data_IF_490390472626
#
_entry.id   IF_490390472626
#
_cell.length_a   1.000
_cell.length_b   1.000
_cell.length_c   1.000
_cell.angle_alpha   90.00
_cell.angle_beta   90.00
_cell.angle_gamma   90.00
#
_symmetry.space_group_name_H-M   'P 1'
#
loop_
_entity.id
_entity.type
_entity.pdbx_description
1 polymer ?
#
# COMPACT_ATOMS: atom_id res chain seq x y z
N UNK A 1 22.55 33.42 -78.05
CA UNK A 1 23.07 33.01 -77.00
C UNK A 1 21.57 33.24 -76.16
N UNK A 2 21.12 32.29 -75.90
CA UNK A 2 19.64 32.52 -75.15
C UNK A 2 20.54 31.99 -73.49
N UNK A 3 20.75 33.31 -72.60
CA UNK A 3 20.81 32.65 -71.06
C UNK A 3 19.52 32.06 -70.20
N UNK A 4 19.66 31.15 -69.77
CA UNK A 4 18.56 30.88 -68.80
C UNK A 4 19.06 30.50 -66.95
N UNK A 5 18.18 31.72 -66.31
CA UNK A 5 18.00 32.25 -65.66
C UNK A 5 17.56 31.19 -64.36
N UNK A 6 18.25 30.34 -64.01
CA UNK A 6 17.22 29.79 -63.12
C UNK A 6 17.23 30.14 -61.81
N UNK A 7 15.96 29.84 -61.44
CA UNK A 7 15.47 30.63 -59.72
C UNK A 7 15.01 29.84 -58.75
N UNK A 8 15.98 29.58 -57.95
CA UNK A 8 16.11 28.42 -56.76
C UNK A 8 14.91 29.08 -55.79
N UNK A 9 13.67 28.45 -55.63
CA UNK A 9 12.85 29.05 -54.50
C UNK A 9 13.57 28.06 -53.41
N UNK A 10 13.90 28.44 -52.35
CA UNK A 10 13.90 27.86 -51.23
C UNK A 10 12.53 28.00 -50.20
N UNK A 11 11.87 26.72 -50.09
CA UNK A 11 11.15 26.78 -49.34
C UNK A 11 11.94 26.47 -47.57
N UNK A 12 11.53 27.23 -47.01
CA UNK A 12 12.02 27.26 -45.68
C UNK A 12 10.94 26.52 -45.24
N UNK A 13 10.75 25.65 -44.10
CA UNK A 13 9.84 24.48 -43.71
C UNK A 13 10.03 25.11 -42.43
N UNK A 14 9.01 26.29 -41.57
CA UNK A 14 8.98 26.70 -39.92
C UNK A 14 8.47 25.42 -39.51
N UNK A 15 9.10 24.64 -38.67
CA UNK A 15 8.65 23.61 -37.86
C UNK A 15 8.29 24.81 -36.61
N UNK A 16 6.90 24.97 -36.58
CA UNK A 16 6.10 25.23 -35.30
C UNK A 16 5.91 24.32 -34.24
N UNK A 17 6.71 24.71 -32.88
CA UNK A 17 7.05 23.90 -31.79
C UNK A 17 5.41 23.55 -31.49
N UNK A 18 5.32 22.31 -31.08
CA UNK A 18 3.57 21.92 -30.63
C UNK A 18 3.37 22.27 -29.28
N UNK A 19 2.34 23.15 -29.38
CA UNK A 19 1.59 23.58 -28.00
C UNK A 19 1.04 22.16 -27.79
N UNK A 20 0.88 21.31 -27.92
CA UNK A 20 -0.30 20.22 -27.66
C UNK A 20 -0.27 20.24 -26.27
N UNK A 21 0.91 20.26 -25.11
CA UNK A 21 0.72 19.68 -23.58
C UNK A 21 -0.38 20.98 -23.18
N UNK A 22 -0.64 21.91 -22.76
CA UNK A 22 -0.85 22.84 -22.07
C UNK A 22 -2.58 22.75 -22.30
N UNK A 23 -3.24 22.28 -23.30
CA UNK A 23 -4.90 22.20 -23.33
C UNK A 23 -5.35 21.47 -22.61
N UNK A 24 -4.85 20.48 -22.01
CA UNK A 24 -5.05 19.51 -21.00
C UNK A 24 -5.43 19.41 -19.80
N UNK A 25 -4.29 20.30 -19.18
CA UNK A 25 -4.80 20.56 -17.76
C UNK A 25 -5.72 21.80 -17.45
N UNK A 26 -6.26 22.65 -18.44
CA UNK A 26 -7.33 23.86 -18.11
C UNK A 26 -8.46 22.83 -17.62
N UNK A 27 -9.07 21.96 -17.51
CA UNK A 27 -10.38 21.36 -17.56
C UNK A 27 -9.72 20.33 -16.88
N UNK A 28 -9.20 20.00 -16.02
CA UNK A 28 -8.88 18.50 -15.38
C UNK A 28 -8.97 18.53 -14.01
N UNK A 29 -9.95 17.63 -13.62
CA UNK A 29 -10.98 16.62 -13.76
C UNK A 29 -11.71 16.88 -14.48
N UNK A 30 -12.47 16.95 -15.44
CA UNK A 30 -13.41 17.17 -16.04
C UNK A 30 -15.12 16.00 -16.57
N UNK A 31 -14.01 14.51 -15.53
CA UNK A 31 -15.02 13.67 -15.70
C UNK A 31 -14.55 12.72 -14.50
N UNK A 32 -15.28 11.79 -13.90
CA UNK A 32 -14.87 10.74 -13.13
C UNK A 32 -13.73 10.05 -13.40
N UNK A 33 -12.72 10.01 -11.68
CA UNK A 33 -11.51 9.73 -11.90
C UNK A 33 -11.88 8.32 -11.07
N UNK A 34 -10.82 6.99 -11.77
CA UNK A 34 -11.10 5.85 -10.69
C UNK A 34 -10.00 5.63 -9.99
N UNK A 35 -10.25 5.41 -8.64
CA UNK A 35 -9.11 5.02 -7.82
C UNK A 35 -8.76 3.85 -7.88
N UNK A 36 -8.09 2.87 -8.71
CA UNK A 36 -7.55 1.30 -8.65
C UNK A 36 -6.98 0.81 -7.43
N UNK A 37 -7.84 -0.42 -6.42
CA UNK A 37 -7.16 -0.86 -5.34
C UNK A 37 -6.94 -2.03 -5.27
N UNK A 38 -5.91 -2.99 -5.45
CA UNK A 38 -5.43 -4.16 -6.03
C UNK A 38 -5.14 -4.88 -5.21
N UNK A 39 -6.68 -4.68 -4.27
CA UNK A 39 -7.24 -6.08 -3.13
C UNK A 39 -8.61 -5.86 -2.97
N UNK A 40 -8.89 -6.95 -2.38
CA UNK A 40 -10.22 -7.13 -2.16
C UNK A 40 -10.75 -6.24 -1.54
N UNK A 41 -12.26 -5.89 -1.19
CA UNK A 41 -12.59 -5.22 -0.48
C UNK A 41 -12.95 -5.34 1.41
N UNK A 42 -13.16 -4.48 2.21
CA UNK A 42 -12.95 -4.67 3.70
C UNK A 42 -11.78 -4.78 3.91
N UNK A 43 -10.29 -4.58 2.86
CA UNK A 43 -9.06 -4.71 3.44
C UNK A 43 -8.44 -3.10 3.99
N UNK A 44 -7.26 -2.92 4.11
CA UNK A 44 -6.54 -1.81 4.95
C UNK A 44 -6.77 -0.85 3.77
N UNK A 45 -6.35 -1.28 2.30
CA UNK A 45 -5.75 -0.41 1.67
C UNK A 45 -7.22 0.07 0.51
N UNK A 46 -8.22 -0.98 0.92
CA UNK A 46 -9.79 -0.44 0.56
C UNK A 46 -10.24 0.79 1.26
N UNK A 47 -10.05 0.24 2.31
CA UNK A 47 -10.74 1.18 3.35
C UNK A 47 -10.20 2.36 3.26
N UNK A 48 -8.58 2.56 3.13
CA UNK A 48 -7.63 3.77 3.18
C UNK A 48 -8.44 4.48 1.72
N UNK A 49 -8.71 3.30 0.86
CA UNK A 49 -9.37 4.08 -0.32
C UNK A 49 -10.35 4.90 -0.04
N UNK A 50 -11.50 4.56 0.46
CA UNK A 50 -13.26 5.22 1.06
C UNK A 50 -13.26 6.14 2.27
N UNK A 51 -12.06 6.42 2.38
CA UNK A 51 -11.61 7.33 3.12
C UNK A 51 -10.98 8.85 2.71
N UNK A 52 -10.29 8.53 1.35
CA UNK A 52 -9.56 9.40 1.01
C UNK A 52 -10.83 9.86 -0.02
N UNK A 53 -11.14 9.24 -0.65
CA UNK A 53 -12.25 9.31 -2.09
C UNK A 53 -13.04 10.25 -1.93
N UNK A 54 -13.77 10.43 -1.17
CA UNK A 54 -15.32 11.27 -0.97
C UNK A 54 -14.51 12.65 -0.74
N UNK A 55 -13.70 12.84 0.01
CA UNK A 55 -12.96 14.24 0.33
C UNK A 55 -11.98 14.68 -0.90
N UNK A 56 -11.27 13.77 -1.57
CA UNK A 56 -10.56 14.48 -2.73
C UNK A 56 -11.68 14.53 -3.76
N UNK A 57 -12.42 13.64 -4.09
CA UNK A 57 -13.75 14.51 -5.36
C UNK A 57 -14.33 15.31 -4.94
N UNK A 58 -15.05 15.88 -3.47
CA UNK A 58 -15.39 17.21 -3.02
C UNK A 58 -14.18 18.45 -3.59
N UNK A 59 -13.22 18.22 -3.17
CA UNK A 59 -12.11 19.09 -3.61
C UNK A 59 -11.61 19.17 -4.94
N UNK A 60 -11.63 18.31 -5.80
CA UNK A 60 -11.85 18.61 -7.26
C UNK A 60 -12.94 18.64 -8.31
N UNK A 61 -13.74 18.60 -7.29
CA UNK A 61 -15.82 18.69 -8.00
C UNK A 61 -15.36 17.64 -9.04
N UNK A 62 -15.33 16.47 -8.94
CA UNK A 62 -14.90 15.34 -9.63
C UNK A 62 -15.13 13.87 -8.83
N UNK A 63 -16.19 12.73 -9.01
CA UNK A 63 -16.02 11.72 -8.60
C UNK A 63 -15.07 11.01 -8.41
N UNK A 64 -14.31 10.39 -7.09
CA UNK A 64 -13.79 9.48 -7.62
C UNK A 64 -14.33 7.70 -6.95
N UNK A 65 -14.15 7.41 -8.02
CA UNK A 65 -14.75 5.86 -7.98
C UNK A 65 -13.54 4.63 -7.22
N UNK A 66 -13.96 4.32 -6.04
CA UNK A 66 -13.07 3.26 -6.13
C UNK A 66 -12.92 2.03 -6.73
N UNK A 67 -12.03 1.28 -7.60
CA UNK A 67 -12.40 -0.09 -8.18
C UNK A 67 -10.95 -0.81 -7.54
N UNK A 68 -12.04 -2.14 -7.04
CA UNK A 68 -11.30 -3.12 -6.60
C UNK A 68 -10.79 -3.68 -7.54
N UNK A 69 -9.45 -4.09 -8.03
CA UNK A 69 -8.95 -5.16 -9.24
C UNK A 69 -7.95 -6.28 -8.22
N UNK A 70 -8.29 -7.16 -7.59
CA UNK A 70 -7.79 -7.59 -6.78
C UNK A 70 -7.28 -9.29 -7.57
N UNK A 71 -5.99 -9.70 -6.93
CA UNK A 71 -5.30 -11.30 -7.79
C UNK A 71 -3.89 -10.81 -7.57
N UNK A 72 -3.10 -11.87 -7.61
CA UNK A 72 -1.69 -12.53 -7.44
C UNK A 72 -1.26 -10.95 -6.53
N UNK A 73 -1.77 -11.27 -5.05
CA UNK A 73 -1.11 -10.24 -4.36
C UNK A 73 -1.01 -8.82 -4.70
N UNK A 74 -2.21 -8.48 -5.43
CA UNK A 74 -2.09 -6.95 -6.08
C UNK A 74 -1.49 -6.75 -7.64
N UNK A 75 -0.56 -7.74 -8.17
CA UNK A 75 -0.08 -7.51 -9.66
C UNK A 75 -0.69 -7.22 -10.66
N UNK A 76 -2.31 -8.31 -10.84
CA UNK A 76 -3.17 -7.73 -12.00
C UNK A 76 -3.52 -5.97 -11.82
N UNK A 77 -4.07 -5.79 -10.62
CA UNK A 77 -4.45 -4.47 -10.67
C UNK A 77 -3.14 -3.33 -10.63
N UNK A 78 -2.02 -3.99 -10.35
CA UNK A 78 -0.94 -2.66 -10.88
C UNK A 78 -0.65 -2.44 -12.05
N UNK A 79 -0.53 -3.75 -12.68
CA UNK A 79 -0.70 -3.72 -14.13
C UNK A 79 -1.51 -3.65 -15.02
N UNK A 80 -3.07 -3.41 -14.32
CA UNK A 80 -3.95 -2.30 -15.35
C UNK A 80 -3.64 -1.25 -15.25
N UNK A 81 -2.99 -0.59 -14.10
CA UNK A 81 -2.94 0.76 -13.67
C UNK A 81 -1.73 1.38 -14.79
N UNK A 82 -0.04 0.42 -15.00
CA UNK A 82 0.54 0.40 -15.33
C UNK A 82 0.52 0.94 -16.81
N UNK A 83 -0.79 -0.24 -17.59
CA UNK A 83 -1.04 0.11 -18.52
C UNK A 83 -2.13 1.13 -19.05
N UNK A 84 -2.45 2.14 -18.42
CA UNK A 84 -3.98 3.34 -18.47
C UNK A 84 -3.17 4.38 -19.25
N UNK A 85 -3.93 4.95 -20.00
CA UNK A 85 -3.51 6.70 -20.26
C UNK A 85 -3.00 6.72 -19.49
N UNK A 86 -1.78 7.97 -19.52
CA UNK A 86 -1.43 9.01 -18.99
C UNK A 86 -2.48 9.89 -18.41
N UNK A 87 -3.38 10.17 -18.42
CA UNK A 87 -4.46 11.51 -18.39
C UNK A 87 -4.56 11.61 -17.09
N UNK A 88 -4.21 10.68 -16.64
CA UNK A 88 -4.86 11.51 -14.72
C UNK A 88 -6.31 10.67 -13.88
N UNK A 89 -6.87 9.94 -15.31
CA UNK A 89 -8.03 9.41 -15.00
C UNK A 89 -7.91 8.05 -13.98
N UNK A 90 -7.34 7.47 -14.35
CA UNK A 90 -6.76 5.91 -13.64
C UNK A 90 -5.50 6.22 -12.69
N UNK A 91 -5.81 6.06 -11.50
CA UNK A 91 -4.98 5.85 -10.17
C UNK A 91 -4.77 4.85 -9.51
N UNK A 92 -3.57 4.95 -9.16
CA UNK A 92 -3.59 3.46 -8.22
C UNK A 92 -3.18 4.15 -6.83
N UNK A 93 -3.97 3.05 -5.63
CA UNK A 93 -3.58 3.29 -4.44
C UNK A 93 -3.47 1.74 -4.16
N UNK A 94 -1.51 1.73 -3.81
CA UNK A 94 -0.98 0.98 -3.50
C UNK A 94 -0.51 0.92 -2.30
N UNK A 95 0.51 -0.30 -1.43
CA UNK A 95 1.16 -0.53 -0.51
C UNK A 95 2.63 -1.19 -0.86
N UNK A 96 3.18 -1.66 0.68
CA UNK A 96 4.38 -2.49 0.04
C UNK A 96 4.61 -3.64 -0.46
N UNK A 97 3.25 -4.65 -0.48
CA UNK A 97 3.72 -5.74 -1.78
C UNK A 97 3.60 -5.00 -3.04
N UNK A 98 3.77 -3.76 -3.26
CA UNK A 98 3.89 -2.95 -4.81
C UNK A 98 5.52 -3.01 -4.73
N UNK A 99 6.13 -2.78 -4.04
CA UNK A 99 8.05 -3.24 -3.77
C UNK A 99 8.36 -4.55 -4.00
N UNK A 100 7.58 -5.03 -2.81
CA UNK A 100 8.44 -6.63 -2.56
C UNK A 100 7.73 -7.70 -3.41
N UNK A 101 7.01 -7.57 -3.97
CA UNK A 101 6.44 -8.22 -5.27
C UNK A 101 7.52 -8.21 -6.13
N UNK A 102 8.06 -7.20 -6.61
CA UNK A 102 9.03 -7.40 -7.80
C UNK A 102 10.54 -8.23 -7.29
N UNK A 103 10.56 -8.83 -5.76
CA UNK A 103 11.29 -9.82 -5.38
C UNK A 103 11.12 -11.01 -5.03
N UNK A 104 9.64 -10.96 -4.77
CA UNK A 104 8.77 -12.47 -4.69
C UNK A 104 8.61 -13.37 -5.38
N UNK A 105 8.07 -12.62 -6.24
CA UNK A 105 7.65 -13.70 -7.57
C UNK A 105 8.62 -13.53 -9.03
N UNK A 106 8.95 -14.91 -9.66
CA UNK A 106 9.62 -14.67 -10.24
C UNK A 106 9.50 -13.99 -11.87
N UNK A 107 8.36 -13.24 -11.78
CA UNK A 107 7.87 -12.65 -12.53
C UNK A 107 6.65 -11.69 -12.41
N UNK A 108 6.85 -10.26 -12.26
CA UNK A 108 6.18 -9.08 -12.30
C UNK A 108 5.57 -8.79 -13.66
N UNK A 109 4.30 -8.10 -14.36
CA UNK A 109 4.11 -7.61 -15.26
C UNK A 109 4.07 -6.26 -14.99
N UNK A 110 5.07 -5.61 -14.39
CA UNK A 110 5.38 -4.16 -14.35
C UNK A 110 6.63 -3.89 -13.51
N UNK A 111 6.73 -2.53 -13.70
CA UNK A 111 8.50 -1.79 -13.58
C UNK A 111 7.68 -1.11 -12.29
N UNK A 112 7.71 -1.15 -10.59
CA UNK A 112 7.42 -0.32 -9.47
C UNK A 112 8.24 1.04 -9.83
N UNK A 113 9.17 1.15 -10.60
CA UNK A 113 10.10 2.74 -10.21
C UNK A 113 9.66 3.42 -12.05
N UNK A 114 9.46 2.40 -12.96
CA UNK A 114 10.08 2.80 -13.97
C UNK A 114 8.54 3.40 -14.85
N UNK A 115 7.30 2.38 -14.31
CA UNK A 115 5.81 2.52 -14.95
C UNK A 115 5.14 3.27 -14.59
N UNK A 116 5.66 3.88 -13.03
CA UNK A 116 4.68 4.71 -12.30
C UNK A 116 5.15 6.27 -11.91
N UNK A 117 4.26 7.39 -11.60
CA UNK A 117 4.62 8.56 -11.11
C UNK A 117 4.08 8.66 -10.17
N UNK A 118 4.88 8.46 -8.78
CA UNK A 118 4.48 8.97 -7.02
C UNK A 118 3.64 10.14 -7.31
N UNK A 119 2.61 10.33 -6.47
CA UNK A 119 1.55 11.13 -6.39
C UNK A 119 2.11 11.81 -4.89
N UNK A 120 1.62 11.14 -3.58
CA UNK A 120 1.38 10.95 -2.88
C UNK A 120 1.69 9.93 -1.70
N UNK A 121 2.54 9.67 -0.65
CA UNK A 121 2.01 8.74 0.58
C UNK A 121 0.78 9.97 1.28
N UNK A 122 -0.13 9.04 2.01
CA UNK A 122 -1.37 9.17 1.96
C UNK A 122 -1.53 8.65 3.37
N UNK A 123 -0.79 7.59 4.15
CA UNK A 123 -0.84 6.83 5.73
C UNK A 123 -0.19 6.02 5.67
N UNK A 124 0.46 5.92 7.20
CA UNK A 124 1.13 4.96 7.67
C UNK A 124 0.43 4.21 8.92
N UNK A 125 0.70 2.87 8.77
CA UNK A 125 0.01 2.27 9.70
C UNK A 125 0.57 0.87 10.46
N UNK A 126 0.88 0.63 11.26
CA UNK A 126 1.62 -1.32 11.63
C UNK A 126 0.50 -1.78 11.81
N UNK A 127 0.87 -3.36 12.05
CA UNK A 127 0.21 -4.63 11.55
C UNK A 127 -0.04 -4.63 13.39
N UNK A 128 -1.17 -4.99 13.98
CA UNK A 128 -1.07 -5.86 15.00
C UNK A 128 -1.08 -7.16 14.98
N UNK A 129 -0.53 -7.68 16.48
CA UNK A 129 -0.45 -8.85 16.29
C UNK A 129 -1.80 -9.56 17.37
N UNK A 130 -2.26 -9.91 16.66
CA UNK A 130 -3.64 -10.42 17.10
C UNK A 130 -4.05 -12.53 17.08
N UNK A 131 -4.64 -12.32 18.44
CA UNK A 131 -4.94 -13.72 18.45
C UNK A 131 -6.55 -14.22 18.94
N UNK A 132 -7.19 -15.10 18.71
CA UNK A 132 -8.02 -15.77 19.28
C UNK A 132 -8.52 -15.78 20.13
N UNK A 133 -9.35 -15.44 21.20
CA UNK A 133 -9.34 -15.74 22.62
C UNK A 133 -9.21 -16.91 23.10
N UNK A 134 -9.37 -18.42 22.56
CA UNK A 134 -9.45 -19.42 23.15
C UNK A 134 -7.88 -20.09 23.40
N UNK A 135 -7.05 -19.13 22.39
CA UNK A 135 -5.39 -19.36 22.52
C UNK A 135 -4.72 -18.87 24.02
N UNK A 136 -4.77 -19.43 24.65
CA UNK A 136 -4.18 -19.25 26.75
C UNK A 136 -2.87 -18.50 26.29
N UNK A 137 -2.61 -17.05 25.69
CA UNK A 137 -1.57 -16.10 25.33
C UNK A 137 -2.01 -15.25 25.37
N UNK A 138 -1.07 -14.22 26.56
CA UNK A 138 -1.39 -12.69 26.79
C UNK A 138 -0.37 -11.70 26.23
N UNK A 139 0.72 -12.18 25.89
CA UNK A 139 1.84 -11.97 25.73
C UNK A 139 2.35 -12.05 24.20
N UNK A 140 3.38 -11.25 23.65
CA UNK A 140 4.22 -11.87 22.75
C UNK A 140 5.14 -13.34 23.47
N UNK A 141 5.83 -13.00 24.37
CA UNK A 141 6.49 -13.83 24.89
C UNK A 141 6.00 -14.96 25.34
N UNK A 142 4.66 -15.17 25.44
CA UNK A 142 4.08 -16.38 25.84
C UNK A 142 3.45 -17.05 24.45
N UNK A 143 3.23 -16.55 23.32
CA UNK A 143 3.34 -16.78 22.12
C UNK A 143 4.52 -17.16 21.43
N UNK A 144 5.86 -16.67 21.60
CA UNK A 144 6.90 -16.95 21.17
C UNK A 144 7.23 -18.46 22.15
N UNK A 145 6.88 -18.44 23.44
CA UNK A 145 7.24 -19.72 24.49
C UNK A 145 6.53 -20.71 23.70
N UNK A 146 5.47 -20.68 23.26
CA UNK A 146 4.17 -21.84 22.76
C UNK A 146 4.60 -22.45 22.21
N UNK A 147 4.81 -21.27 20.39
CA UNK A 147 5.18 -21.52 19.30
C UNK A 147 6.82 -22.30 18.96
N UNK A 148 7.69 -21.95 20.36
CA UNK A 148 8.67 -22.97 20.17
C UNK A 148 8.89 -24.25 21.14
N UNK A 149 7.61 -24.36 21.83
CA UNK A 149 7.28 -25.61 22.20
C UNK A 149 6.61 -26.58 21.68
N UNK A 150 6.16 -25.91 20.49
CA UNK A 150 5.40 -26.56 19.32
C UNK A 150 5.68 -26.26 18.06
N UNK A 151 6.60 -26.53 17.08
CA UNK A 151 7.52 -25.56 16.09
C UNK A 151 6.24 -26.60 14.88
N UNK A 152 5.55 -25.66 14.25
CA UNK A 152 4.48 -26.05 12.59
C UNK A 152 3.32 -26.64 13.22
N UNK A 153 2.80 -26.36 14.82
CA UNK A 153 1.40 -26.54 15.63
C UNK A 153 0.77 -25.34 15.90
N UNK A 154 1.23 -24.36 15.56
CA UNK A 154 0.08 -23.27 15.52
C UNK A 154 0.39 -22.48 13.97
N UNK A 155 -0.84 -21.70 13.34
CA UNK A 155 -0.64 -21.44 12.57
C UNK A 155 -1.24 -19.82 12.19
N UNK A 156 -0.66 -18.91 11.46
CA UNK A 156 -1.71 -17.70 11.21
C UNK A 156 -1.77 -17.61 9.70
N UNK A 157 -2.84 -16.62 9.73
CA UNK A 157 -3.90 -16.48 8.38
C UNK A 157 -3.11 -14.88 7.70
N UNK A 158 -2.98 -14.90 6.37
CA UNK A 158 -2.44 -14.22 5.62
C UNK A 158 -3.12 -13.78 4.31
N UNK A 159 -3.10 -12.90 3.84
CA UNK A 159 -3.92 -11.82 3.19
C UNK A 159 -3.90 -12.74 1.42
N UNK A 160 -2.58 -13.43 1.54
CA UNK A 160 -1.85 -14.13 0.46
C UNK A 160 -0.66 -13.75 0.45
N UNK A 161 -0.07 -14.53 -0.27
CA UNK A 161 1.90 -14.38 -0.45
C UNK A 161 1.77 -13.11 -0.39
N UNK A 162 3.28 -12.16 -0.21
CA UNK A 162 3.68 -11.33 -0.20
C UNK A 162 2.96 -9.97 0.21
N UNK A 163 1.81 -10.37 0.82
CA UNK A 163 1.11 -9.58 1.43
C UNK A 163 1.02 -8.76 2.78
N UNK A 164 1.08 -7.91 3.28
CA UNK A 164 1.73 -7.25 4.14
C UNK A 164 1.47 -8.21 5.67
N UNK A 165 0.12 -8.84 5.80
CA UNK A 165 0.18 -9.95 6.72
C UNK A 165 1.30 -10.87 6.62
N UNK A 166 1.48 -11.39 5.77
CA UNK A 166 2.61 -12.65 5.26
C UNK A 166 3.67 -11.87 5.61
N UNK A 167 4.31 -10.45 5.16
CA UNK A 167 5.68 -10.08 5.49
C UNK A 167 5.98 -10.23 7.14
N UNK A 168 4.70 -9.73 7.69
CA UNK A 168 4.87 -9.10 9.26
C UNK A 168 5.25 -10.62 10.14
N UNK A 169 4.14 -12.10 9.52
CA UNK A 169 4.24 -13.03 10.37
C UNK A 169 5.69 -13.75 10.03
N UNK A 170 6.26 -13.50 8.47
CA UNK A 170 7.33 -14.29 8.16
C UNK A 170 8.78 -13.17 8.95
N UNK A 171 8.77 -11.87 9.08
CA UNK A 171 9.51 -11.34 9.98
C UNK A 171 9.48 -11.96 11.92
N UNK A 172 8.24 -12.14 12.51
CA UNK A 172 8.13 -12.96 13.42
C UNK A 172 8.93 -13.86 13.80
N UNK A 173 8.24 -14.71 12.73
CA UNK A 173 9.33 -16.03 12.66
C UNK A 173 10.52 -16.31 12.62
N UNK A 174 10.96 -15.11 12.12
CA UNK A 174 12.27 -15.70 11.32
C UNK A 174 12.86 -14.78 12.85
N UNK A 175 12.86 -13.76 13.70
CA UNK A 175 13.36 -12.93 14.56
C UNK A 175 13.05 -13.43 15.47
N UNK A 176 11.97 -14.51 16.19
CA UNK A 176 11.70 -15.44 17.16
C UNK A 176 12.01 -16.99 16.79
N UNK A 177 12.61 -17.05 15.83
CA UNK A 177 13.00 -18.25 15.68
C UNK A 177 12.15 -19.48 15.83
N UNK A 178 10.92 -19.36 15.35
CA UNK A 178 9.77 -19.81 15.40
C UNK A 178 9.25 -20.52 14.16
N UNK A 179 8.28 -21.33 13.90
CA UNK A 179 7.89 -21.71 13.42
C UNK A 179 6.30 -21.09 13.38
N UNK A 180 5.65 -20.72 12.64
CA UNK A 180 4.23 -20.46 13.39
C UNK A 180 3.57 -20.45 11.20
N UNK A 181 3.03 -21.92 11.34
CA UNK A 181 2.93 -22.03 9.71
C UNK A 181 1.88 -20.88 9.20
N UNK A 182 1.68 -20.32 7.88
CA UNK A 182 1.19 -19.55 7.17
C UNK A 182 0.15 -19.97 6.43
N UNK A 183 -1.03 -19.53 6.62
CA UNK A 183 -2.36 -20.13 5.96
C UNK A 183 -2.81 -18.68 5.28
N UNK A 184 -3.02 -19.04 3.58
CA UNK A 184 -3.17 -17.98 3.03
C UNK A 184 -5.09 -18.11 2.46
N UNK A 185 -4.88 -16.62 2.62
CA UNK A 185 -6.56 -16.18 2.65
C UNK A 185 -6.86 -15.76 1.05
N UNK A 186 -8.09 -15.48 0.56
CA UNK A 186 -8.06 -14.24 -0.58
C UNK A 186 -8.68 -13.31 -0.36
N UNK A 187 -7.57 -12.21 0.39
CA UNK A 187 -7.69 -11.12 1.13
C UNK A 187 -7.54 -10.99 2.33
N UNK A 188 -7.26 -9.87 3.41
CA UNK A 188 -7.79 -9.37 4.82
C UNK A 188 -8.36 -10.05 5.56
N UNK A 189 -9.81 -9.40 4.93
CA UNK A 189 -11.37 -9.80 5.33
C UNK A 189 -12.00 -11.10 5.54
N UNK A 190 -11.37 -12.31 4.89
CA UNK A 190 -11.91 -13.69 4.59
C UNK A 190 -10.48 -14.41 5.92
N UNK A 191 -9.08 -13.58 6.17
CA UNK A 191 -8.36 -14.15 6.61
C UNK A 191 -8.73 -13.61 8.59
N UNK A 192 -9.00 -12.63 8.85
CA UNK A 192 -9.85 -12.02 10.14
C UNK A 192 -11.02 -12.91 10.37
N UNK A 193 -11.66 -12.88 9.09
CA UNK A 193 -13.23 -13.73 9.65
C UNK A 193 -12.37 -15.20 10.13
N UNK A 194 -11.59 -15.89 9.87
CA UNK A 194 -11.00 -17.17 10.24
C UNK A 194 -10.56 -17.20 11.31
N UNK A 195 -9.66 -16.17 11.96
CA UNK A 195 -9.21 -15.66 12.97
C UNK A 195 -10.36 -15.67 13.51
N UNK A 196 -10.95 -15.06 13.55
CA UNK A 196 -12.53 -14.59 14.72
C UNK A 196 -12.98 -15.61 15.30
N UNK A 197 -13.15 -16.96 13.91
CA UNK A 197 -14.27 -18.12 14.32
C UNK A 197 -13.33 -19.34 15.02
N UNK A 198 -12.11 -18.58 15.14
CA UNK A 198 -11.11 -19.64 15.87
C UNK A 198 -10.52 -21.17 14.97
N UNK A 199 -10.75 -20.78 13.28
CA UNK A 199 -10.31 -21.65 12.61
C UNK A 199 -8.74 -21.18 12.47
N UNK A 200 -8.41 -20.09 12.66
CA UNK A 200 -6.98 -19.66 13.08
C UNK A 200 -7.02 -19.13 13.86
N UNK A 201 -5.50 -19.22 14.47
CA UNK A 201 -5.18 -18.89 15.87
C UNK A 201 -4.81 -17.70 15.95
N UNK A 202 -4.08 -17.04 15.25
CA UNK A 202 -3.04 -15.75 15.05
C UNK A 202 -3.44 -14.91 13.99
N UNK A 203 -3.08 -13.29 13.75
CA UNK A 203 -2.91 -12.75 12.80
C UNK A 203 -2.20 -11.35 12.95
N UNK A 204 -1.25 -11.13 11.93
CA UNK A 204 -0.80 -10.02 12.04
C UNK A 204 -1.55 -8.97 10.78
N UNK A 205 -2.74 -8.82 10.94
CA UNK A 205 -3.31 -7.75 10.30
C UNK A 205 -3.28 -6.29 10.56
N UNK A 206 -2.95 -5.47 9.55
CA UNK A 206 -3.52 -3.65 9.91
C UNK A 206 -4.37 -3.81 11.22
N UNK A 207 -3.42 -2.89 11.96
CA UNK A 207 -4.56 -1.95 13.21
C UNK A 207 -5.73 -1.34 12.46
N UNK A 208 -5.95 -0.59 11.62
CA UNK A 208 -6.88 -0.37 11.32
C UNK A 208 -8.24 -1.72 10.98
N UNK A 209 -8.15 -2.67 10.28
CA UNK A 209 -8.77 -3.70 10.05
C UNK A 209 -8.93 -3.94 11.40
N UNK A 210 -8.48 -4.41 12.72
CA UNK A 210 -7.97 -5.51 13.50
C UNK A 210 -9.00 -4.66 15.04
N UNK A 211 -8.57 -3.02 15.20
CA UNK A 211 -9.06 -2.39 16.06
C UNK A 211 -10.10 -2.40 17.14
N UNK A 212 -11.55 -2.46 16.19
CA UNK A 212 -12.80 -3.02 16.12
C UNK A 212 -13.04 -3.97 16.91
N UNK A 213 -12.34 -5.04 16.65
CA UNK A 213 -12.66 -6.59 16.78
C UNK A 213 -11.47 -6.75 18.07
N UNK A 214 -11.01 -6.39 18.34
CA UNK A 214 -10.09 -5.78 19.83
C UNK A 214 -10.73 -5.31 21.02
N UNK A 215 -11.30 -4.28 20.56
CA UNK A 215 -11.90 -3.39 21.22
C UNK A 215 -13.45 -4.31 21.77
N UNK A 216 -13.62 -4.59 20.54
CA UNK A 216 -15.13 -6.02 20.98
C UNK A 216 -14.91 -6.80 21.68
N UNK A 217 -13.34 -7.33 22.20
CA UNK A 217 -12.78 -8.54 22.35
C UNK A 217 -12.98 -9.61 21.85
N UNK A 218 -13.50 -9.49 20.76
CA UNK A 218 -13.15 -10.92 19.72
C UNK A 218 -12.10 -11.22 19.61
N UNK A 219 -10.90 -10.50 19.12
CA UNK A 219 -9.78 -10.97 19.25
C UNK A 219 -8.68 -10.07 20.46
N UNK A 220 -7.72 -11.00 20.74
CA UNK A 220 -6.88 -10.07 21.64
C UNK A 220 -5.52 -9.67 20.87
N UNK A 221 -5.34 -8.16 21.40
CA UNK A 221 -3.95 -7.93 20.65
C UNK A 221 -2.84 -8.44 21.68
N UNK A 222 -1.62 -8.83 21.20
CA UNK A 222 -0.35 -9.23 21.90
C UNK A 222 0.32 -8.05 21.63
N UNK A 223 0.59 -7.11 20.47
CA UNK A 223 1.42 -6.09 20.49
C UNK A 223 1.34 -5.62 19.17
N UNK A 224 2.05 -4.77 18.58
CA UNK A 224 1.95 -3.63 17.78
C UNK A 224 3.39 -3.98 16.82
N UNK A 225 3.15 -3.46 15.64
CA UNK A 225 5.06 -4.01 14.71
C UNK A 225 5.86 -2.63 14.83
N UNK A 226 4.78 -1.21 15.18
CA UNK A 226 5.59 0.38 14.90
C UNK A 226 6.71 0.00 16.04
N UNK A 227 7.99 0.85 16.00
CA UNK A 227 8.76 0.97 16.95
C UNK A 227 8.19 2.10 18.04
N UNK A 228 7.02 2.33 18.29
CA UNK A 228 6.35 2.86 19.36
C UNK A 228 4.99 2.46 19.45
N UNK A 229 4.62 2.38 20.93
CA UNK A 229 2.96 2.42 20.83
C UNK A 229 1.85 3.15 20.53
N UNK A 230 0.96 2.97 19.99
CA UNK A 230 0.00 3.79 19.31
C UNK A 230 -0.54 4.62 20.20
N UNK A 231 -0.90 5.70 20.07
CA UNK A 231 -1.78 6.60 20.80
C UNK A 231 -2.93 6.34 21.11
N UNK A 232 -3.65 5.61 20.40
CA UNK A 232 -5.38 5.23 20.13
C UNK A 232 -5.46 3.58 20.80
N UNK A 233 -4.04 3.36 21.14
CA UNK A 233 -4.35 1.81 21.73
C UNK A 233 -2.72 1.68 22.85
N UNK A 234 -2.92 2.98 23.92
CA UNK A 234 -1.22 2.65 24.67
C UNK A 234 -1.64 1.58 25.56
N UNK A 235 -2.02 1.00 25.88
CA UNK A 235 -2.79 -0.39 26.65
C UNK A 235 -1.65 -1.42 26.16
N UNK A 236 -1.52 -1.73 24.53
CA UNK A 236 -0.60 -2.55 23.79
C UNK A 236 0.76 -2.04 23.72
N UNK A 237 1.36 -3.35 23.87
CA UNK A 237 2.77 -3.34 23.83
C UNK A 237 3.36 -2.86 22.23
N UNK A 238 4.67 -2.55 21.86
CA UNK A 238 5.69 -2.89 20.83
C UNK A 238 5.68 -4.22 20.79
N UNK A 239 5.84 -5.06 19.69
CA UNK A 239 6.38 -6.34 19.72
C UNK A 239 7.81 -6.30 20.15
N UNK A 240 7.88 -5.35 19.64
CA UNK A 240 9.85 -5.14 19.74
C UNK A 240 10.67 -4.96 21.09
N UNK A 241 9.31 -4.58 22.03
CA UNK A 241 9.52 -4.91 23.68
C UNK A 241 10.09 -6.39 23.80
N UNK A 242 9.71 -6.96 23.68
CA UNK A 242 9.54 -8.40 23.43
C UNK A 242 10.88 -8.81 22.46
N UNK A 243 10.73 -8.61 20.97
CA UNK A 243 11.70 -9.08 20.33
C UNK A 243 11.97 -8.00 19.73
N UNK A 244 13.66 -7.52 19.59
CA UNK A 244 14.03 -6.59 19.59
C UNK A 244 14.43 -6.43 18.02
N UNK A 245 14.73 -5.36 17.29
CA UNK A 245 14.58 -5.74 15.75
C UNK A 245 12.98 -6.20 14.95
N UNK A 246 11.88 -6.20 15.45
CA UNK A 246 10.79 -6.24 14.91
C UNK A 246 10.31 -4.79 14.61
N UNK A 247 10.04 -4.58 13.59
CA UNK A 247 9.53 -3.29 12.89
C UNK A 247 8.71 -3.87 12.03
N UNK A 248 7.74 -3.42 11.63
CA UNK A 248 7.22 -3.58 10.42
C UNK A 248 6.22 -2.37 10.20
N UNK A 249 5.78 -1.12 9.62
CA UNK A 249 4.67 -0.41 9.09
C UNK A 249 4.61 -0.34 7.35
N UNK A 250 3.27 -0.74 7.59
CA UNK A 250 2.59 -0.15 5.86
C UNK A 250 2.14 1.05 5.57
N UNK A 251 3.04 1.29 4.95
CA UNK A 251 2.41 2.60 3.74
C UNK A 251 1.53 2.35 2.84
N UNK A 252 0.77 3.76 2.38
CA UNK A 252 -0.02 3.34 1.64
C UNK A 252 0.18 4.90 0.83
N UNK A 253 0.19 4.86 -0.80
CA UNK A 253 0.27 5.46 -1.27
C UNK A 253 0.09 5.73 -2.93
N UNK A 254 -0.50 7.21 -3.09
CA UNK A 254 -1.34 6.89 -4.53
C UNK A 254 -0.23 7.24 -5.71
N UNK A 255 -0.39 6.30 -6.53
CA UNK A 255 0.29 6.78 -8.38
C UNK A 255 -0.26 6.68 -8.98
N UNK A 256 0.05 7.11 -10.70
CA UNK A 256 -0.38 7.59 -11.63
C UNK A 256 0.31 6.61 -12.63
N UNK A 257 -0.11 6.60 -13.75
CA UNK A 257 0.74 5.48 -15.04
C UNK A 257 2.19 6.68 -15.25
N UNK A 258 3.08 6.03 -15.35
CA UNK A 258 4.08 7.00 -16.38
C UNK A 258 3.65 8.23 -17.53
N UNK A 259 3.89 9.19 -17.65
CA UNK A 259 3.62 9.88 -18.29
C UNK A 259 2.32 11.31 -18.22
N UNK A 260 1.87 10.99 -16.65
CA UNK A 260 1.11 11.61 -16.34
C UNK A 260 1.51 13.22 -16.66
N UNK A 261 0.80 13.87 -16.80
CA UNK A 261 0.99 15.19 -17.06
C UNK A 261 1.80 15.96 -15.57
N UNK A 262 2.63 16.30 -15.53
CA UNK A 262 3.05 17.07 -14.36
C UNK A 262 2.56 18.40 -13.73
N UNK A 263 1.56 18.63 -14.30
CA UNK A 263 0.37 19.83 -13.56
C UNK A 263 -0.56 18.94 -12.87
N UNK A 264 -0.81 17.72 -13.48
CA UNK A 264 -2.38 16.85 -13.06
C UNK A 264 -1.47 16.06 -11.64
N UNK A 265 0.22 15.75 -11.68
CA UNK A 265 0.83 15.01 -10.51
C UNK A 265 0.26 16.26 -9.72
N UNK A 266 1.20 17.73 -9.55
CA UNK A 266 0.82 18.35 -9.07
C UNK A 266 -0.11 18.72 -8.07
N UNK A 267 -1.23 19.13 -9.09
CA UNK A 267 -2.54 19.26 -8.49
C UNK A 267 -2.84 18.35 -7.96
N UNK A 268 -2.77 17.04 -7.74
CA UNK A 268 -3.42 15.99 -6.92
C UNK A 268 -2.46 15.47 -5.28
N UNK A 269 -1.05 15.95 -5.87
CA UNK A 269 -0.68 16.32 -4.70
C UNK A 269 -0.81 16.97 -3.66
N UNK A 270 -1.16 18.32 -4.41
CA UNK A 270 -1.84 19.33 -3.24
C UNK A 270 -2.95 19.46 -2.64
N UNK A 271 -3.67 18.48 -3.99
CA UNK A 271 -5.25 18.35 -3.12
C UNK A 271 -5.18 17.66 -2.54
N UNK A 272 -4.50 16.27 -1.93
CA UNK A 272 -4.19 15.28 -0.98
C UNK A 272 -3.89 16.23 0.43
N UNK A 273 -2.64 16.45 0.00
CA UNK A 273 -1.86 17.16 1.53
C UNK A 273 -3.07 17.63 2.16
N UNK A 274 -3.84 19.04 1.49
CA UNK A 274 -4.74 19.99 1.88
C UNK A 274 -5.90 18.89 2.83
N UNK A 275 -6.35 17.94 1.94
CA UNK A 275 -7.67 17.42 2.77
C UNK A 275 -6.85 16.64 3.96
N UNK A 276 -6.25 15.56 3.52
CA UNK A 276 -5.58 14.77 4.58
C UNK A 276 -5.17 15.84 5.93
N UNK A 277 -4.61 16.35 5.61
CA UNK A 277 -3.90 17.61 7.19
C UNK A 277 -4.86 18.11 7.27
N UNK A 278 -6.54 18.51 7.68
CA UNK A 278 -7.60 18.47 8.27
C UNK A 278 -7.57 18.02 9.36
N UNK A 279 -8.15 18.39 10.59
CA UNK A 279 -8.16 18.17 11.88
C UNK A 279 -9.29 16.59 11.99
N UNK A 280 -10.21 17.50 11.23
CA UNK A 280 -11.33 15.90 11.11
C UNK A 280 -11.06 15.05 10.60
N UNK A 281 -10.00 14.91 9.14
CA UNK A 281 -8.76 13.82 8.86
C UNK A 281 -8.23 12.96 9.69
N UNK A 282 -7.29 14.18 10.61
CA UNK A 282 -6.36 13.60 11.28
C UNK A 282 -7.26 12.82 12.26
N UNK A 283 -8.24 13.29 13.63
CA UNK A 283 -8.96 12.77 14.24
C UNK A 283 -9.31 11.82 13.57
N UNK A 284 -10.16 11.24 12.34
CA UNK A 284 -10.80 9.84 11.66
C UNK A 284 -9.88 8.89 11.46
N UNK A 285 -8.54 9.27 11.17
CA UNK A 285 -7.31 8.54 10.96
C UNK A 285 -6.85 7.88 12.30
N UNK A 286 -6.28 9.10 13.34
CA UNK A 286 -5.95 8.56 14.41
C UNK A 286 -6.76 7.39 14.90
N UNK A 287 -7.65 7.61 14.92
CA UNK A 287 -9.15 6.97 15.84
C UNK A 287 -8.82 5.46 15.41
N UNK A 288 -8.20 5.24 14.37
CA UNK A 288 -8.00 4.05 13.51
C UNK A 288 -6.64 3.50 13.34
N UNK A 289 -5.79 4.30 14.60
CA UNK A 289 -4.96 3.97 14.52
C UNK A 289 -3.78 3.89 13.32
N UNK A 290 -4.27 5.13 12.59
CA UNK A 290 -3.90 5.33 11.04
C UNK A 290 -3.25 6.56 11.71
N UNK A 291 -1.73 6.69 10.83
CA UNK A 291 -0.91 8.09 10.76
C UNK A 291 -1.08 8.86 9.19
N UNK A 292 -1.05 9.81 9.15
CA UNK A 292 -1.24 10.62 8.07
C UNK A 292 -0.44 10.91 7.93
N UNK A 293 0.12 10.21 6.81
CA UNK A 293 1.82 11.04 6.24
C UNK A 293 1.56 11.33 4.84
N UNK A 294 1.79 12.91 4.55
CA UNK A 294 1.96 13.47 3.29
C UNK A 294 3.42 13.37 2.33
N UNK A 295 3.34 13.33 1.37
CA UNK A 295 4.91 13.76 0.73
C UNK A 295 5.02 14.54 -0.61
N UNK A 296 5.71 15.14 -0.91
CA UNK A 296 5.85 15.54 -2.25
C UNK A 296 6.14 13.97 -3.43
N UNK A 297 6.19 14.06 -4.81
CA UNK A 297 6.26 13.13 -5.46
C UNK A 297 7.39 12.79 -5.41
N UNK A 298 8.48 12.91 -5.34
CA UNK A 298 10.08 13.07 -5.30
C UNK A 298 10.65 12.46 -3.56
N UNK A 299 9.86 12.99 -2.60
CA UNK A 299 10.05 12.30 -1.45
C UNK A 299 9.71 10.78 -1.73
N UNK A 300 7.90 10.39 -2.26
CA UNK A 300 7.42 9.09 -2.28
C UNK A 300 8.81 8.31 -3.51
N UNK A 301 9.00 8.98 -4.55
CA UNK A 301 9.55 8.48 -5.23
C UNK A 301 11.39 7.95 -4.49
N UNK A 302 11.69 8.34 -3.83
CA UNK A 302 12.76 8.39 -2.57
C UNK A 302 12.66 6.87 -1.85
N UNK A 303 11.29 7.23 -1.44
CA UNK A 303 10.64 5.96 -0.39
C UNK A 303 10.57 5.02 -1.05
N UNK A 304 10.33 4.85 -2.08
CA UNK A 304 9.88 3.67 -3.03
C UNK A 304 11.08 2.82 -3.46
N UNK A 305 12.62 4.11 -3.89
CA UNK A 305 13.42 3.19 -4.12
C UNK A 305 14.39 2.69 -2.87
N UNK A 306 14.43 3.49 -1.25
CA UNK A 306 14.80 2.74 -0.18
C UNK A 306 14.10 1.57 0.13
N UNK A 307 12.51 1.80 -0.32
CA UNK A 307 12.07 0.36 -0.11
C UNK A 307 12.79 -0.95 -0.85
N UNK A 308 12.91 -0.70 -1.83
CA UNK A 308 12.98 -1.39 -3.30
C UNK A 308 14.45 -2.41 -2.52
N UNK A 309 15.68 -1.48 -2.12
CA UNK A 309 17.42 -2.09 -1.31
C UNK A 309 16.60 -2.63 -0.53
N UNK A 310 15.99 -2.35 0.49
CA UNK A 310 15.73 -2.99 1.72
C UNK A 310 15.08 -4.17 1.64
N UNK A 311 13.77 -4.30 0.42
CA UNK A 311 12.63 -5.31 0.66
C UNK A 311 13.95 -6.55 -0.20
N UNK A 312 14.38 -6.13 -1.47
CA UNK A 312 15.11 -6.86 -2.21
C UNK A 312 16.49 -7.72 -1.10
N UNK A 313 17.05 -6.63 0.26
CA UNK A 313 17.99 -8.02 0.86
C UNK A 313 17.07 -9.02 1.78
N UNK A 314 16.05 -8.66 2.27
CA UNK A 314 15.03 -9.00 3.65
C UNK A 314 14.19 -10.40 2.48
N UNK A 315 14.06 -10.12 1.01
CA UNK A 315 13.39 -11.41 0.63
C UNK A 315 14.46 -12.15 0.47
N UNK A 316 15.54 -12.07 0.02
CA UNK A 316 16.63 -12.57 -0.41
C UNK A 316 17.57 -13.62 0.86
N UNK A 317 17.38 -13.14 1.64
CA UNK A 317 17.81 -13.36 3.36
C UNK A 317 17.14 -14.19 3.84
N UNK A 318 15.88 -14.03 4.09
CA UNK A 318 15.07 -15.27 4.57
C UNK A 318 14.42 -16.28 3.43
N UNK A 319 14.79 -16.47 2.16
CA UNK A 319 13.90 -17.07 1.11
C UNK A 319 12.96 -17.14 0.84
N UNK A 320 12.21 -15.74 0.76
CA UNK A 320 10.50 -15.37 0.87
C UNK A 320 9.93 -15.29 -0.80
N UNK A 321 9.62 -16.75 -1.08
CA UNK A 321 9.48 -16.50 -2.78
C UNK A 321 8.09 -16.83 -2.61
N UNK A 322 7.35 -16.44 -3.26
CA UNK A 322 5.80 -16.68 -3.80
C UNK A 322 5.18 -17.76 -4.68
N UNK A 323 6.18 -18.09 -5.69
CA UNK A 323 6.35 -18.95 -6.70
C UNK A 323 7.91 -19.98 -6.85
#
# INVERSE_FOLDING_TARGET
MRTIVLIAACIVITFAPARFASAQTENYPNRTVRLIVPFPPGGSVDLIARLVSPRLGESLGQQIVVDNRSGASGNIGTELVARAAPDGYTLLLNTVPFIVNMHMYSRVPYDALNDFVPISLVSSSPSMLTVHPSLPVHSVRELLHLAKSRPGALNYASAGAGTNPHIAGELFNYLGKVNIVVVHFKGGGPGLIATMSGEILVTFSNIAETSTYVTAKRLRALGVSSTKRVAAFPGIPTIAETLPGYEFTTWHGILAPKGTPRAIIALLNERLKKILNTPDQVQLFGQRGLDIITSSPEEFSAHLKKELEIWGRVVKERGMLAD
#
